data_IF_882918086169
#
_entry.id   IF_882918086169
#
_cell.length_a   1.000
_cell.length_b   1.000
_cell.length_c   1.000
_cell.angle_alpha   90.00
_cell.angle_beta   90.00
_cell.angle_gamma   90.00
#
_symmetry.space_group_name_H-M   'P 1'
#
loop_
_entity.id
_entity.type
_entity.pdbx_description
1 polymer ?
#
# COMPACT_ATOMS: atom_id res chain seq x y z
N UNK A 1 13.21 -31.15 -6.57
CA UNK A 1 12.57 -30.30 -5.34
C UNK A 1 13.66 -30.37 -4.30
N UNK A 2 13.53 -31.82 -3.94
CA UNK A 2 14.25 -31.53 -2.32
C UNK A 2 15.84 -31.25 -1.85
N UNK A 3 16.50 -31.05 -3.57
CA UNK A 3 17.73 -30.78 -2.66
C UNK A 3 17.54 -29.29 -2.61
N UNK A 4 16.58 -28.21 -3.45
CA UNK A 4 16.36 -27.17 -3.09
C UNK A 4 15.57 -26.93 -1.96
N UNK A 5 14.82 -28.15 -1.42
CA UNK A 5 13.85 -27.58 -0.23
C UNK A 5 15.17 -27.73 0.81
N UNK A 6 16.08 -29.14 0.91
CA UNK A 6 17.03 -29.06 2.16
C UNK A 6 18.13 -27.63 2.31
N UNK A 7 18.41 -26.94 0.44
CA UNK A 7 19.32 -25.79 0.53
C UNK A 7 18.21 -24.51 1.24
N UNK A 8 17.25 -24.46 1.25
CA UNK A 8 16.47 -23.66 1.62
C UNK A 8 16.45 -23.55 3.59
N UNK A 9 15.59 -24.78 3.63
CA UNK A 9 15.80 -25.08 5.26
C UNK A 9 16.99 -24.77 6.09
N UNK A 10 18.00 -25.16 5.04
CA UNK A 10 19.30 -25.19 5.90
C UNK A 10 20.15 -23.14 5.91
N UNK A 11 19.31 -22.82 5.06
CA UNK A 11 18.99 -21.27 5.02
C UNK A 11 18.20 -20.77 6.17
N UNK A 12 17.50 -21.37 7.15
CA UNK A 12 16.74 -20.85 7.66
C UNK A 12 14.72 -20.17 7.06
N UNK A 13 14.98 -20.94 5.54
CA UNK A 13 13.54 -20.89 5.82
C UNK A 13 12.47 -21.92 5.75
N UNK A 14 11.21 -22.08 6.00
CA UNK A 14 10.02 -22.91 6.29
C UNK A 14 9.56 -23.04 3.74
N UNK A 15 10.17 -24.05 3.73
CA UNK A 15 9.31 -24.52 2.62
C UNK A 15 8.40 -25.59 2.37
N UNK A 16 7.69 -25.86 1.76
CA UNK A 16 6.53 -26.46 1.15
C UNK A 16 6.21 -26.83 -0.19
N UNK A 17 5.97 -28.07 -0.75
CA UNK A 17 6.11 -28.78 -1.96
C UNK A 17 4.59 -28.04 -2.14
N UNK A 18 4.58 -27.75 -3.88
CA UNK A 18 3.23 -26.65 -4.41
C UNK A 18 3.43 -28.15 -5.89
N UNK A 19 1.91 -28.12 -5.65
CA UNK A 19 1.42 -28.92 -7.55
C UNK A 19 0.85 -27.76 -8.20
N UNK A 20 0.67 -28.11 -9.37
CA UNK A 20 0.35 -27.74 -10.84
C UNK A 20 -0.24 -26.44 -11.09
N UNK A 21 -1.61 -26.11 -9.52
CA UNK A 21 -2.24 -25.20 -9.51
C UNK A 21 -1.61 -24.16 -8.53
N UNK A 22 -0.74 -23.92 -8.15
CA UNK A 22 0.49 -23.36 -6.96
C UNK A 22 -0.09 -23.70 -5.94
N UNK A 23 -1.17 -24.35 -5.55
CA UNK A 23 -1.31 -25.20 -4.07
C UNK A 23 -0.87 -25.95 -3.16
N UNK A 24 -0.82 -26.21 -2.13
CA UNK A 24 0.72 -26.84 -1.17
C UNK A 24 -0.34 -27.87 -1.72
N UNK A 25 0.29 -29.64 -1.76
CA UNK A 25 -0.25 -30.74 -1.96
C UNK A 25 -0.47 -31.47 -0.76
N UNK A 26 -0.25 -30.82 0.47
CA UNK A 26 -0.78 -31.42 1.49
C UNK A 26 -1.28 -30.19 2.89
N UNK A 27 -1.74 -30.80 3.57
CA UNK A 27 -2.12 -29.45 5.01
C UNK A 27 -0.83 -28.31 5.53
N UNK A 28 -0.31 -27.61 5.42
CA UNK A 28 0.84 -27.10 5.58
C UNK A 28 0.51 -25.75 7.02
N UNK A 29 -0.39 -25.76 7.68
CA UNK A 29 -0.34 -25.15 8.47
C UNK A 29 0.65 -24.93 9.80
N UNK A 30 0.96 -26.40 9.64
CA UNK A 30 1.89 -26.41 11.10
C UNK A 30 3.93 -25.60 10.96
N UNK A 31 3.58 -25.63 9.38
CA UNK A 31 4.84 -24.83 9.03
C UNK A 31 4.63 -23.57 8.68
N UNK A 32 3.89 -22.94 9.09
CA UNK A 32 3.82 -21.46 9.26
C UNK A 32 4.73 -21.22 11.08
N UNK A 33 4.52 -22.27 11.26
CA UNK A 33 5.40 -21.85 12.61
C UNK A 33 6.34 -23.07 12.87
N UNK A 34 6.97 -23.91 12.13
CA UNK A 34 8.19 -24.53 12.14
C UNK A 34 8.92 -24.72 10.75
N UNK A 35 10.06 -24.99 10.75
CA UNK A 35 10.96 -25.87 9.79
C UNK A 35 10.73 -27.13 9.75
N UNK A 36 10.67 -27.64 8.47
CA UNK A 36 10.75 -29.40 8.27
C UNK A 36 12.07 -29.80 8.33
N UNK A 37 11.99 -30.61 9.21
CA UNK A 37 13.35 -31.32 8.86
C UNK A 37 13.79 -32.48 7.81
N UNK A 38 14.88 -32.57 7.15
CA UNK A 38 15.48 -33.30 6.48
C UNK A 38 14.74 -34.85 6.25
N UNK A 39 13.84 -35.54 7.10
CA UNK A 39 12.73 -36.33 6.97
C UNK A 39 11.77 -36.17 6.60
N UNK A 40 11.40 -35.10 7.14
CA UNK A 40 9.94 -34.40 6.91
C UNK A 40 10.23 -34.10 4.98
N UNK A 41 10.89 -33.13 4.57
CA UNK A 41 11.41 -33.13 3.47
C UNK A 41 11.21 -34.10 2.60
N UNK A 42 12.27 -35.50 2.65
CA UNK A 42 12.55 -36.41 1.90
C UNK A 42 11.15 -37.14 2.04
N UNK A 43 10.22 -37.11 2.73
CA UNK A 43 9.05 -37.75 2.35
C UNK A 43 7.64 -36.38 1.79
N UNK A 44 7.81 -35.26 2.07
CA UNK A 44 6.47 -34.17 1.35
C UNK A 44 6.95 -34.30 0.27
N UNK A 45 8.40 -34.24 -0.22
CA UNK A 45 8.92 -33.53 -1.66
C UNK A 45 9.02 -35.08 -2.63
N UNK A 46 8.84 -35.99 -1.89
CA UNK A 46 8.94 -36.86 -2.89
C UNK A 46 7.10 -37.64 -3.59
N UNK A 47 6.59 -36.91 -3.01
CA UNK A 47 4.95 -36.45 -3.89
C UNK A 47 4.96 -36.55 -5.05
N UNK A 48 4.33 -37.39 -5.98
CA UNK A 48 3.81 -37.02 -7.57
C UNK A 48 3.42 -35.77 -7.60
N UNK A 49 2.87 -35.37 -6.78
CA UNK A 49 2.07 -34.20 -7.02
C UNK A 49 2.76 -32.95 -6.60
N UNK A 50 3.93 -33.33 -6.35
CA UNK A 50 5.24 -31.58 -6.32
C UNK A 50 5.67 -31.75 -7.64
N UNK A 51 5.28 -30.32 -7.88
CA UNK A 51 6.03 -29.68 -9.08
C UNK A 51 6.82 -28.58 -8.68
N UNK A 52 6.47 -28.19 -7.86
CA UNK A 52 7.19 -26.72 -7.31
C UNK A 52 7.18 -26.35 -5.94
N UNK A 53 8.43 -25.60 -5.57
CA UNK A 53 8.50 -25.12 -4.27
C UNK A 53 8.18 -23.85 -4.02
N UNK A 54 7.49 -23.58 -2.50
CA UNK A 54 7.57 -22.52 -2.14
C UNK A 54 8.04 -22.03 -0.52
N UNK A 55 8.55 -20.74 -0.37
CA UNK A 55 8.80 -20.51 0.71
C UNK A 55 7.47 -19.98 1.74
N UNK A 56 7.83 -20.03 2.50
CA UNK A 56 6.71 -19.30 3.64
C UNK A 56 7.56 -17.99 4.13
N UNK A 57 6.59 -16.45 4.32
CA UNK A 57 6.91 -15.65 4.43
C UNK A 57 6.51 -15.66 6.48
N UNK A 58 7.31 -14.62 6.88
CA UNK A 58 7.28 -14.52 8.43
C UNK A 58 8.09 -14.98 9.34
N UNK A 59 7.79 -14.98 10.28
CA UNK A 59 8.66 -15.38 11.49
C UNK A 59 9.30 -16.55 10.93
N UNK A 60 8.50 -17.45 11.32
CA UNK A 60 9.02 -18.75 11.20
C UNK A 60 10.16 -19.13 9.98
N UNK A 61 10.62 -18.03 8.87
CA UNK A 61 11.54 -17.64 7.79
C UNK A 61 12.66 -16.50 8.26
N UNK A 62 12.54 -16.53 9.49
CA UNK A 62 13.22 -14.78 10.17
C UNK A 62 13.11 -13.97 9.83
N UNK A 63 11.75 -13.45 9.54
CA UNK A 63 10.97 -12.57 9.44
C UNK A 63 11.08 -12.12 8.17
N UNK A 64 10.78 -12.77 7.54
CA UNK A 64 10.74 -12.99 5.41
C UNK A 64 9.82 -12.01 5.18
N UNK A 65 10.05 -11.17 4.34
CA UNK A 65 8.53 -10.56 3.76
C UNK A 65 8.92 -10.82 2.35
N UNK A 66 8.22 -10.50 1.08
CA UNK A 66 8.42 -10.75 -0.07
C UNK A 66 7.47 -9.84 -0.36
N UNK A 67 7.99 -8.53 -1.56
CA UNK A 67 7.31 -7.60 -2.69
C UNK A 67 6.54 -8.77 -3.63
N UNK A 68 5.80 -8.88 -3.71
CA UNK A 68 5.09 -9.60 -5.02
C UNK A 68 4.51 -8.67 -6.49
N UNK A 69 5.46 -8.58 -7.30
CA UNK A 69 5.12 -7.14 -8.40
C UNK A 69 4.64 -7.98 -9.54
N UNK A 70 3.14 -7.73 -10.11
CA UNK A 70 2.58 -8.59 -10.94
C UNK A 70 2.01 -7.72 -12.23
N UNK A 71 3.19 -7.97 -13.24
CA UNK A 71 3.46 -7.21 -14.26
C UNK A 71 2.29 -7.73 -15.47
N UNK A 72 1.67 -8.78 -15.18
CA UNK A 72 0.94 -9.32 -16.18
C UNK A 72 -0.66 -8.06 -15.85
N UNK A 73 -0.67 -7.44 -15.29
CA UNK A 73 -1.68 -6.67 -14.71
C UNK A 73 -1.37 -5.24 -15.23
N UNK A 74 -0.31 -4.78 -15.42
CA UNK A 74 -0.23 -3.55 -15.66
C UNK A 74 -0.10 -2.97 -17.30
N UNK A 75 -1.42 -2.23 -17.54
CA UNK A 75 -1.62 -1.22 -18.61
C UNK A 75 -0.67 -0.44 -19.10
N UNK A 76 0.32 0.45 -18.10
CA UNK A 76 0.81 0.94 -18.39
C UNK A 76 2.56 0.72 -19.59
N UNK A 77 3.11 -0.63 -18.76
CA UNK A 77 3.94 -1.34 -19.40
C UNK A 77 5.13 -0.72 -19.08
N UNK A 78 5.40 -0.10 -18.00
CA UNK A 78 6.49 0.88 -17.21
C UNK A 78 6.43 0.96 -15.63
N UNK A 79 5.39 -0.04 -15.41
CA UNK A 79 5.59 -0.04 -13.59
C UNK A 79 6.76 -0.76 -13.15
N UNK A 80 7.34 -1.52 -13.66
CA UNK A 80 8.76 -2.59 -13.00
C UNK A 80 9.83 -1.29 -12.86
N UNK A 81 9.94 -0.51 -14.19
CA UNK A 81 11.44 0.68 -14.18
C UNK A 81 10.68 1.56 -13.79
N UNK A 82 9.71 2.18 -13.38
CA UNK A 82 9.27 3.19 -12.51
C UNK A 82 9.66 2.75 -10.91
N UNK A 83 9.15 1.32 -11.02
CA UNK A 83 9.41 1.11 -9.46
C UNK A 83 10.96 0.60 -9.17
N UNK A 84 11.75 0.11 -9.73
CA UNK A 84 13.11 0.15 -10.36
C UNK A 84 14.05 1.68 -9.79
N UNK A 85 12.97 2.35 -10.58
CA UNK A 85 14.04 4.25 -10.59
C UNK A 85 13.61 4.28 -9.32
N UNK A 86 12.30 4.54 -8.56
CA UNK A 86 11.97 4.77 -7.34
C UNK A 86 12.82 3.55 -6.13
N UNK A 87 13.22 2.77 -6.11
CA UNK A 87 13.86 2.04 -4.84
C UNK A 87 15.30 2.17 -5.31
N UNK A 88 15.96 2.88 -6.31
CA UNK A 88 17.31 2.43 -6.38
C UNK A 88 18.24 2.20 -5.74
N UNK A 89 18.42 3.42 -4.41
CA UNK A 89 19.29 3.05 -3.29
C UNK A 89 18.92 1.71 -2.71
N UNK A 90 17.30 1.42 -2.58
CA UNK A 90 17.26 0.08 -1.75
C UNK A 90 17.30 -1.04 -2.40
N UNK A 91 17.24 -1.17 -3.66
CA UNK A 91 17.48 -2.34 -4.71
C UNK A 91 18.47 -3.07 -4.41
N UNK A 92 19.49 -2.52 -4.29
CA UNK A 92 20.58 -3.49 -3.85
C UNK A 92 20.86 -4.23 -2.28
N UNK A 93 19.83 -3.98 -1.26
CA UNK A 93 19.41 -4.48 -0.03
C UNK A 93 18.43 -5.81 -0.47
N UNK A 94 17.75 -6.03 -1.61
CA UNK A 94 17.05 -6.92 -2.01
C UNK A 94 17.13 -7.89 -3.12
N UNK A 95 16.92 -8.76 -2.74
CA UNK A 95 16.88 -10.39 -3.40
C UNK A 95 15.64 -10.62 -4.50
N UNK A 96 16.00 -10.15 -5.76
CA UNK A 96 15.08 -10.06 -6.92
C UNK A 96 15.12 -11.81 -7.75
N UNK A 97 13.77 -12.30 -7.67
CA UNK A 97 13.48 -13.71 -8.30
C UNK A 97 12.38 -12.93 -9.64
N UNK A 98 12.74 -13.35 -11.08
CA UNK A 98 11.62 -12.91 -11.84
C UNK A 98 10.83 -14.49 -11.88
N UNK A 99 9.31 -14.04 -11.83
CA UNK A 99 8.16 -14.92 -12.13
C UNK A 99 7.92 -15.57 -13.12
N UNK A 100 7.38 -16.66 -13.50
CA UNK A 100 6.81 -17.25 -14.37
C UNK A 100 5.98 -16.36 -15.12
N UNK A 101 5.09 -15.56 -14.94
CA UNK A 101 3.93 -14.24 -14.80
C UNK A 101 4.71 -13.27 -16.26
N UNK A 102 6.35 -13.40 -16.13
CA UNK A 102 6.84 -11.99 -16.13
C UNK A 102 7.34 -10.77 -15.11
N UNK A 103 6.35 -10.94 -13.54
CA UNK A 103 6.57 -10.25 -12.59
C UNK A 103 7.50 -10.23 -11.91
N UNK A 104 7.96 -9.67 -10.66
CA UNK A 104 9.16 -9.98 -9.83
C UNK A 104 8.75 -10.15 -8.23
N UNK A 105 9.50 -11.03 -7.45
CA UNK A 105 9.36 -11.19 -5.99
C UNK A 105 10.83 -10.37 -5.70
N UNK A 106 10.62 -9.75 -5.51
CA UNK A 106 11.53 -9.03 -4.33
C UNK A 106 11.35 -9.02 -2.43
N UNK A 107 13.03 -9.87 -2.16
CA UNK A 107 13.28 -10.41 -0.78
C UNK A 107 13.98 -9.76 -0.22
N UNK A 108 13.42 -9.44 1.31
CA UNK A 108 13.88 -9.17 2.85
C UNK A 108 13.80 -9.99 4.07
N UNK A 109 14.39 -9.72 4.93
CA UNK A 109 13.92 -10.36 5.55
C UNK A 109 13.92 -9.09 6.84
N UNK A 110 13.05 -8.82 7.96
CA UNK A 110 12.97 -7.64 8.71
C UNK A 110 12.69 -8.26 9.85
N UNK A 111 12.90 -7.61 11.43
CA UNK A 111 12.30 -7.93 12.88
C UNK A 111 11.03 -8.12 13.00
N UNK A 112 10.42 -6.97 11.81
CA UNK A 112 8.60 -7.00 12.26
C UNK A 112 8.13 -7.17 11.00
N UNK A 113 7.59 -8.18 10.53
CA UNK A 113 6.63 -8.56 9.61
C UNK A 113 5.08 -8.71 9.69
N UNK A 114 4.61 -8.09 8.92
CA UNK A 114 2.94 -8.25 9.16
C UNK A 114 2.01 -9.59 8.34
N UNK A 115 0.94 -9.34 8.07
CA UNK A 115 0.25 -10.44 7.07
C UNK A 115 0.39 -9.62 5.84
N UNK A 116 -0.17 -10.62 4.98
CA UNK A 116 -0.24 -10.07 3.38
C UNK A 116 -1.07 -8.79 2.87
N UNK A 117 -0.29 -7.76 2.65
CA UNK A 117 -1.22 -6.36 2.23
C UNK A 117 -1.12 -6.04 0.75
N UNK A 118 -1.79 -5.32 0.29
CA UNK A 118 -2.17 -4.95 -1.00
C UNK A 118 -1.84 -3.39 -1.15
N UNK A 119 -0.45 -3.31 -1.66
CA UNK A 119 0.18 -1.89 -1.62
C UNK A 119 -0.42 -0.96 -2.79
N UNK A 120 -0.54 -1.33 -4.15
CA UNK A 120 -0.85 -1.29 -5.11
C UNK A 120 -1.97 -1.84 -5.60
N UNK A 121 -3.05 -0.89 -6.29
CA UNK A 121 -4.29 -1.24 -7.08
C UNK A 121 -4.38 -0.62 -8.02
N UNK A 122 -5.16 -0.85 -9.27
CA UNK A 122 -5.85 -0.24 -10.31
C UNK A 122 -6.89 -0.31 -10.21
N UNK A 123 -7.85 0.33 -11.02
CA UNK A 123 -9.12 -0.38 -11.84
C UNK A 123 -9.45 -1.08 -12.41
N UNK A 124 -9.96 -1.85 -12.41
CA UNK A 124 -9.99 -3.08 -13.97
C UNK A 124 -10.77 -2.15 -14.93
N UNK A 125 -10.33 -2.65 -16.23
CA UNK A 125 -10.15 -2.42 -17.22
C UNK A 125 -12.21 -2.32 -17.80
N UNK A 126 -13.35 -2.17 -18.53
CA UNK A 126 -14.19 -2.59 -18.84
C UNK A 126 -14.23 -3.54 -19.77
N UNK A 127 -13.05 -4.18 -20.41
CA UNK A 127 -12.99 -5.43 -21.03
C UNK A 127 -12.89 -6.77 -19.58
N UNK A 128 -12.06 -6.52 -18.54
CA UNK A 128 -11.84 -7.18 -17.28
C UNK A 128 -12.91 -7.29 -16.32
N UNK A 129 -13.52 -6.27 -16.65
CA UNK A 129 -15.06 -6.40 -15.76
C UNK A 129 -16.04 -7.21 -16.82
N UNK A 130 -16.20 -7.34 -18.08
CA UNK A 130 -17.04 -8.30 -18.77
C UNK A 130 -16.52 -9.72 -18.74
N UNK A 131 -15.58 -10.22 -18.20
CA UNK A 131 -14.92 -11.52 -17.96
C UNK A 131 -14.83 -11.89 -16.46
N UNK A 132 -14.97 -10.98 -15.62
CA UNK A 132 -14.73 -11.23 -14.43
C UNK A 132 -15.39 -10.34 -13.32
N UNK A 133 -16.71 -9.63 -13.46
CA UNK A 133 -17.83 -8.57 -12.95
C UNK A 133 -17.52 -7.95 -11.18
N UNK A 134 -16.83 -8.71 -10.92
CA UNK A 134 -16.95 -8.51 -9.09
C UNK A 134 -15.50 -8.14 -8.97
N UNK A 135 -14.46 -8.28 -10.00
CA UNK A 135 -13.00 -7.53 -9.67
C UNK A 135 -13.05 -6.58 -10.19
N UNK A 136 -13.17 -5.66 -9.06
CA UNK A 136 -13.63 -4.11 -9.66
C UNK A 136 -11.85 -3.36 -9.35
N UNK A 137 -11.19 -3.76 -8.70
CA UNK A 137 -9.91 -3.45 -8.36
C UNK A 137 -8.58 -4.90 -8.82
N UNK A 138 -7.58 -4.46 -9.29
CA UNK A 138 -6.64 -5.53 -9.70
C UNK A 138 -5.51 -4.76 -8.95
N UNK A 139 -5.04 -5.80 -8.24
CA UNK A 139 -3.68 -5.92 -7.31
C UNK A 139 -2.32 -5.43 -8.05
N UNK A 140 -1.83 -4.65 -8.79
CA UNK A 140 -0.57 -4.69 -9.22
C UNK A 140 1.33 -4.98 -7.80
N UNK A 141 0.80 -4.63 -7.06
CA UNK A 141 2.11 -4.88 -5.69
C UNK A 141 1.19 -5.42 -4.66
N UNK A 142 1.84 -6.44 -3.99
CA UNK A 142 1.19 -6.95 -2.65
C UNK A 142 2.39 -7.48 -1.73
N UNK A 143 2.13 -7.38 -0.64
CA UNK A 143 3.32 -8.51 0.50
C UNK A 143 2.85 -9.65 0.57
N UNK A 144 4.01 -10.53 0.81
CA UNK A 144 3.68 -11.74 1.36
C UNK A 144 4.84 -12.12 2.24
N UNK A 145 3.89 -11.84 3.90
CA UNK A 145 4.37 -11.73 5.05
C UNK A 145 3.92 -12.57 5.93
N UNK A 146 3.29 -12.26 6.86
CA UNK A 146 3.16 -13.81 7.95
C UNK A 146 1.91 -14.71 7.57
N UNK A 147 2.34 -15.64 7.41
CA UNK A 147 1.33 -16.52 6.92
C UNK A 147 1.11 -16.98 5.38
N UNK A 148 1.81 -15.42 4.65
CA UNK A 148 1.90 -15.89 3.22
C UNK A 148 3.03 -17.21 2.57
N UNK A 149 2.84 -17.40 1.45
CA UNK A 149 3.48 -18.34 1.14
C UNK A 149 3.94 -17.72 -0.81
N UNK A 150 5.25 -17.81 -1.31
CA UNK A 150 5.71 -17.15 -2.65
C UNK A 150 6.08 -18.35 -3.43
N UNK A 151 6.04 -18.99 -4.65
CA UNK A 151 6.89 -19.95 -5.50
C UNK A 151 8.10 -19.03 -5.28
N UNK A 152 9.34 -20.92 -5.31
CA UNK A 152 10.57 -19.60 -5.55
C UNK A 152 11.64 -20.99 -6.43
N UNK A 153 12.19 -20.49 -6.90
CA UNK A 153 13.38 -21.23 -7.64
C UNK A 153 13.54 -22.52 -6.77
N UNK A 154 13.81 -23.90 -7.64
CA UNK A 154 13.97 -23.92 -9.50
C UNK A 154 12.45 -24.57 -9.33
N UNK A 155 11.29 -23.56 -8.90
CA UNK A 155 10.00 -24.27 -9.33
C UNK A 155 9.95 -23.25 -11.07
N UNK A 156 9.38 -24.42 -12.15
CA UNK A 156 9.52 -23.97 -12.94
C UNK A 156 8.99 -22.28 -13.58
N UNK A 157 9.55 -21.40 -14.02
CA UNK A 157 9.33 -20.47 -14.79
C UNK A 157 10.27 -19.38 -13.86
N UNK A 158 10.25 -19.47 -12.57
CA UNK A 158 10.96 -18.76 -11.10
C UNK A 158 12.27 -18.85 -11.54
N UNK A 159 13.37 -17.95 -11.95
CA UNK A 159 14.41 -17.38 -12.22
C UNK A 159 15.22 -16.72 -11.01
N UNK A 160 16.21 -16.96 -10.40
CA UNK A 160 17.64 -16.09 -10.15
C UNK A 160 18.33 -15.49 -10.86
N UNK A 161 19.12 -14.28 -10.72
CA UNK A 161 20.17 -14.10 -11.35
C UNK A 161 21.99 -14.04 -10.60
N UNK A 162 21.47 -14.07 -9.07
CA UNK A 162 22.32 -14.51 -8.35
C UNK A 162 22.24 -15.84 -7.09
N UNK A 163 23.29 -16.34 -6.59
CA UNK A 163 23.37 -16.42 -5.60
C UNK A 163 22.11 -16.28 -4.01
N UNK A 164 21.45 -17.45 -3.60
CA UNK A 164 19.79 -17.04 -3.15
C UNK A 164 20.76 -16.21 -1.42
N UNK A 165 20.76 -15.10 -1.48
CA UNK A 165 21.06 -14.77 -0.29
C UNK A 165 20.15 -13.42 0.13
N UNK A 166 19.45 -13.52 1.24
CA UNK A 166 18.65 -12.11 1.47
C UNK A 166 18.87 -11.68 2.94
N UNK A 167 18.68 -10.41 2.59
CA UNK A 167 19.55 -9.66 3.64
C UNK A 167 18.59 -9.32 4.44
N UNK A 168 19.22 -9.13 5.85
CA UNK A 168 18.15 -8.09 6.54
C UNK A 168 18.39 -6.82 7.08
N UNK A 169 17.05 -6.26 6.72
CA UNK A 169 16.83 -4.67 6.85
C UNK A 169 16.14 -3.99 8.29
N UNK A 170 16.60 -2.67 8.05
CA UNK A 170 15.98 -1.96 9.46
C UNK A 170 14.35 -1.67 8.93
N UNK A 171 13.68 -1.06 10.03
CA UNK A 171 12.30 -0.75 10.15
C UNK A 171 12.08 0.59 8.88
N UNK A 172 13.01 1.34 9.43
CA UNK A 172 12.59 2.42 8.23
C UNK A 172 13.28 2.17 7.12
N UNK A 173 13.76 1.33 6.67
CA UNK A 173 13.93 0.78 5.32
C UNK A 173 12.81 -0.15 4.87
N UNK A 174 12.20 -0.91 5.53
CA UNK A 174 11.12 -1.63 5.35
C UNK A 174 9.53 -0.79 5.15
N UNK A 175 9.91 0.22 6.08
CA UNK A 175 8.92 1.18 5.76
C UNK A 175 8.72 2.58 4.58
N UNK A 176 9.64 2.75 3.92
CA UNK A 176 10.15 3.60 2.69
C UNK A 176 9.87 2.19 1.62
N UNK A 177 10.14 1.33 1.41
CA UNK A 177 9.85 -0.02 0.54
C UNK A 177 8.33 0.26 0.42
N UNK A 178 7.75 -0.22 1.67
CA UNK A 178 6.14 -0.26 1.45
C UNK A 178 5.86 0.79 0.81
N UNK A 179 6.27 2.37 1.58
CA UNK A 179 5.45 3.47 1.27
C UNK A 179 6.28 3.86 -0.22
N UNK A 180 7.03 3.53 -1.00
CA UNK A 180 7.32 3.58 -2.08
C UNK A 180 6.43 2.67 -3.31
N UNK A 181 6.16 1.23 -2.79
CA UNK A 181 4.96 0.89 -3.51
C UNK A 181 3.73 1.49 -3.34
N UNK A 182 2.91 1.48 -2.36
CA UNK A 182 1.89 2.30 -2.10
C UNK A 182 1.87 3.32 -2.85
N UNK A 183 2.92 4.39 -3.48
CA UNK A 183 2.82 5.36 -3.64
C UNK A 183 2.37 4.90 -5.54
N UNK A 184 2.24 4.02 -6.26
CA UNK A 184 1.90 3.44 -7.03
C UNK A 184 -0.07 2.87 -7.19
N UNK A 185 -0.03 3.13 -5.95
CA UNK A 185 -1.50 2.94 -5.83
C UNK A 185 -2.55 3.94 -6.66
N UNK A 186 -3.45 3.72 -7.56
CA UNK A 186 -4.24 4.28 -8.35
C UNK A 186 -5.57 4.50 -7.92
N UNK A 187 -6.14 3.17 -7.24
CA UNK A 187 -7.44 3.36 -5.94
C UNK A 187 -7.28 3.99 -4.92
N UNK A 188 -7.90 5.12 -4.82
CA UNK A 188 -7.58 6.24 -3.67
C UNK A 188 -9.46 5.95 -3.20
N UNK A 189 -9.78 5.86 -1.76
CA UNK A 189 -11.29 5.68 -1.27
C UNK A 189 -10.70 6.94 -0.56
N UNK A 190 -11.79 7.93 -1.02
CA UNK A 190 -12.06 9.55 -0.12
C UNK A 190 -12.12 8.70 1.36
N UNK A 191 -11.87 9.83 2.08
CA UNK A 191 -12.46 9.94 3.59
C UNK A 191 -13.59 10.63 3.41
N UNK A 192 -14.54 10.03 3.46
CA UNK A 192 -16.16 10.85 4.30
C UNK A 192 -16.07 11.46 5.18
N UNK A 193 -16.20 12.61 4.79
CA UNK A 193 -16.64 13.77 6.06
C UNK A 193 -18.50 13.71 6.31
N UNK A 194 -18.50 13.14 8.15
CA UNK A 194 -19.98 12.96 8.65
C UNK A 194 -20.70 14.33 9.10
N UNK A 195 -20.05 14.99 8.11
CA UNK A 195 -20.71 16.68 8.58
C UNK A 195 -22.17 16.65 7.72
N UNK A 196 -22.73 16.86 8.20
CA UNK A 196 -24.14 17.92 7.46
C UNK A 196 -24.54 18.79 7.69
N UNK A 197 -24.23 19.61 6.67
CA UNK A 197 -25.11 20.64 6.56
C UNK A 197 -26.93 21.18 6.41
N UNK A 198 -26.78 22.01 7.53
CA UNK A 198 -28.10 22.13 6.88
C UNK A 198 -28.21 22.63 5.01
N UNK A 199 -28.42 22.53 4.21
CA UNK A 199 -28.43 22.84 3.26
C UNK A 199 -29.24 24.53 2.53
N UNK A 200 -30.54 25.02 4.03
CA UNK A 200 -30.97 26.21 3.58
C UNK A 200 -30.28 26.66 4.22
N UNK A 201 -29.16 26.59 4.71
CA UNK A 201 -28.43 27.62 5.88
C UNK A 201 -27.45 28.50 4.83
N UNK A 202 -26.53 27.31 4.15
CA UNK A 202 -25.58 28.17 3.10
C UNK A 202 -25.45 27.92 2.04
N UNK A 203 -24.76 28.77 0.75
CA UNK A 203 -24.85 28.38 -0.35
C UNK A 203 -23.58 27.72 -0.61
N UNK A 204 -22.19 28.10 0.02
CA UNK A 204 -21.31 27.25 0.02
C UNK A 204 -20.57 26.89 1.40
N UNK A 205 -20.38 25.86 1.90
CA UNK A 205 -20.72 25.07 3.07
C UNK A 205 -19.13 25.37 3.52
N UNK A 206 -18.90 25.50 5.07
CA UNK A 206 -17.86 25.99 5.47
C UNK A 206 -16.42 25.40 5.08
N UNK A 207 -16.42 23.84 5.15
CA UNK A 207 -15.69 22.57 4.76
C UNK A 207 -15.17 22.74 3.21
N UNK A 208 -16.05 23.38 1.86
CA UNK A 208 -16.32 23.36 0.71
C UNK A 208 -15.55 24.70 0.72
N UNK A 209 -15.70 25.64 1.56
CA UNK A 209 -15.19 26.89 1.89
C UNK A 209 -13.57 26.73 1.98
N UNK A 210 -13.25 25.96 2.87
CA UNK A 210 -11.77 25.71 2.76
C UNK A 210 -11.14 25.04 2.40
N UNK A 211 -11.71 23.47 1.58
CA UNK A 211 -11.28 23.31 0.64
C UNK A 211 -10.92 23.43 -0.55
N UNK A 212 -11.44 24.76 -0.79
CA UNK A 212 -10.56 25.44 -1.87
C UNK A 212 -9.96 26.46 -1.68
N UNK A 213 -9.88 26.99 -0.42
CA UNK A 213 -8.93 28.06 -0.23
C UNK A 213 -7.56 27.69 0.23
N UNK A 214 -7.89 26.58 1.24
CA UNK A 214 -6.61 26.23 1.91
C UNK A 214 -5.34 25.99 0.78
N UNK A 215 -3.84 26.09 1.79
CA UNK A 215 -2.87 25.97 0.92
C UNK A 215 -2.62 24.22 1.77
N UNK A 216 -2.72 23.51 1.38
CA UNK A 216 -2.62 22.25 1.77
C UNK A 216 -0.83 21.87 2.72
N UNK A 217 -0.14 22.32 1.65
CA UNK A 217 1.31 22.25 2.01
C UNK A 217 1.68 22.99 3.36
N UNK A 218 1.58 24.37 3.45
CA UNK A 218 1.57 24.86 4.30
C UNK A 218 0.97 24.31 5.64
N UNK A 219 -0.39 24.02 5.91
CA UNK A 219 -0.67 23.47 6.60
C UNK A 219 -0.23 22.36 6.94
N UNK A 220 0.47 21.11 6.05
CA UNK A 220 1.09 19.54 6.79
C UNK A 220 2.80 20.33 7.22
N UNK A 221 3.19 21.50 6.44
CA UNK A 221 4.46 22.14 6.98
C UNK A 221 4.54 22.17 8.70
N UNK A 222 3.03 23.30 8.84
CA UNK A 222 2.84 23.89 10.20
C UNK A 222 2.86 22.50 11.38
N UNK A 223 2.78 21.10 10.60
CA UNK A 223 2.55 20.04 11.68
C UNK A 223 3.66 19.30 11.68
N UNK A 224 5.20 19.76 11.13
CA UNK A 224 6.40 19.24 10.70
C UNK A 224 6.76 17.96 9.80
N UNK A 225 5.76 17.91 8.44
CA UNK A 225 5.92 17.48 7.42
C UNK A 225 6.88 18.45 6.51
N UNK A 226 7.38 18.02 5.60
CA UNK A 226 8.29 18.64 5.29
C UNK A 226 7.91 18.37 3.45
N UNK A 227 8.04 19.49 2.87
CA UNK A 227 7.66 19.11 1.12
C UNK A 227 9.01 18.43 0.56
N UNK A 228 8.64 17.74 -0.35
CA UNK A 228 10.17 17.62 -1.02
C UNK A 228 10.58 18.06 -2.69
N UNK A 229 9.63 17.81 -3.12
CA UNK A 229 9.43 18.13 -4.72
C UNK A 229 7.95 18.36 -5.18
N UNK A 230 7.77 19.23 -6.17
CA UNK A 230 6.40 19.08 -7.45
C UNK A 230 6.86 18.43 -8.38
N UNK A 231 6.04 17.01 -9.17
CA UNK A 231 6.03 16.10 -10.30
C UNK A 231 4.59 16.68 -10.81
N UNK A 232 4.79 17.49 -11.85
CA UNK A 232 3.40 17.41 -12.44
C UNK A 232 2.28 18.27 -11.56
N UNK A 233 1.20 17.66 -11.20
CA UNK A 233 -0.01 17.85 -10.44
C UNK A 233 0.22 17.34 -9.03
N UNK A 234 1.33 16.69 -8.66
CA UNK A 234 1.72 16.01 -7.32
C UNK A 234 3.00 17.04 -6.43
N UNK A 235 2.67 17.18 -5.14
CA UNK A 235 2.95 17.43 -4.27
C UNK A 235 3.93 16.51 -3.54
N UNK A 236 5.01 15.93 -3.42
CA UNK A 236 5.66 14.93 -2.51
C UNK A 236 6.37 15.50 -1.08
N UNK A 237 5.64 14.99 -0.45
CA UNK A 237 6.32 15.11 1.53
C UNK A 237 6.44 14.37 2.06
N UNK A 238 7.45 13.98 3.16
CA UNK A 238 7.95 13.62 4.11
C UNK A 238 7.09 14.08 5.39
N UNK A 239 7.03 12.69 5.96
CA UNK A 239 6.65 12.70 7.30
C UNK A 239 7.15 13.49 8.32
N UNK A 240 6.30 13.87 9.47
CA UNK A 240 7.70 14.12 10.89
C UNK A 240 8.44 13.02 10.76
N UNK A 241 9.87 13.24 11.69
CA UNK A 241 10.72 12.01 12.33
C UNK A 241 10.86 11.02 11.44
N UNK A 242 11.34 11.66 9.77
CA UNK A 242 11.67 10.78 9.05
C UNK A 242 12.62 11.05 8.65
N UNK A 243 14.13 10.43 8.94
CA UNK A 243 15.45 10.80 8.70
C UNK A 243 16.14 10.59 6.81
N UNK A 244 15.20 9.25 6.17
CA UNK A 244 16.14 9.43 5.39
C UNK A 244 15.52 10.24 4.17
N UNK A 245 15.53 9.96 2.45
CA UNK A 245 15.10 11.15 1.31
C UNK A 245 13.72 10.73 0.84
N UNK A 246 13.22 9.44 1.14
CA UNK A 246 12.10 9.12 0.82
C UNK A 246 11.26 9.36 1.21
N UNK A 247 10.08 9.85 0.07
CA UNK A 247 8.56 10.13 0.03
C UNK A 247 7.64 9.08 0.77
N UNK A 248 7.24 9.93 1.97
CA UNK A 248 5.51 9.50 2.43
C UNK A 248 4.52 9.54 2.22
N UNK A 249 4.34 10.68 1.86
CA UNK A 249 2.69 11.09 0.83
C UNK A 249 2.86 11.89 0.16
N UNK A 250 2.21 12.13 -0.93
CA UNK A 250 1.90 13.18 -1.93
C UNK A 250 0.24 14.16 -1.39
N UNK A 251 0.26 15.19 -2.06
CA UNK A 251 -0.84 15.79 -2.72
C UNK A 251 -1.22 15.82 -4.15
N UNK A 252 -2.42 15.69 -4.21
CA UNK A 252 -2.93 15.59 -5.65
C UNK A 252 -3.75 16.77 -6.13
N UNK A 253 -3.22 17.90 -6.58
CA UNK A 253 -3.76 19.58 -6.71
C UNK A 253 -4.45 19.31 -7.42
N UNK A 254 -4.78 18.82 -8.76
CA UNK A 254 -6.16 18.53 -9.51
C UNK A 254 -7.55 17.93 -8.51
N UNK A 255 -7.05 17.03 -7.92
CA UNK A 255 -7.91 16.45 -7.35
C UNK A 255 -8.24 16.88 -6.20
N UNK A 256 -7.36 17.76 -5.41
CA UNK A 256 -7.68 17.86 -3.95
C UNK A 256 -7.82 17.13 -2.88
N UNK A 257 -6.67 16.12 -3.11
CA UNK A 257 -6.62 14.99 -2.11
C UNK A 257 -5.39 14.75 -1.74
N UNK A 258 -4.87 14.52 -0.36
CA UNK A 258 -3.50 13.70 0.28
C UNK A 258 -4.11 12.26 0.54
N UNK A 259 -2.79 12.01 -0.17
CA UNK A 259 -2.33 10.82 0.40
C UNK A 259 -1.11 10.30 0.87
N UNK A 260 -1.47 9.44 1.94
CA UNK A 260 -0.38 8.80 3.15
C UNK A 260 -0.19 7.44 2.43
N UNK A 261 1.69 6.76 2.30
CA UNK A 261 1.92 5.92 2.42
C UNK A 261 2.65 5.25 2.87
N UNK A 262 3.29 6.16 4.51
CA UNK A 262 3.63 5.24 5.68
C UNK A 262 2.75 5.46 6.50
N UNK A 263 2.87 4.32 7.19
CA UNK A 263 1.82 3.71 8.44
C UNK A 263 2.46 4.47 9.78
N UNK A 264 3.20 5.19 9.73
CA UNK A 264 4.21 6.12 11.11
C UNK A 264 3.00 7.34 10.78
N UNK A 265 1.61 7.31 10.77
CA UNK A 265 1.35 8.62 10.68
C UNK A 265 -0.10 8.66 11.13
N UNK A 266 -0.56 9.99 11.60
CA UNK A 266 -2.25 9.91 11.73
C UNK A 266 -2.80 9.57 11.18
N UNK A 267 -2.68 9.40 9.41
CA UNK A 267 -3.52 9.03 8.38
C UNK A 267 -3.70 7.69 8.04
N UNK A 268 -4.65 7.22 7.90
CA UNK A 268 -4.49 6.10 7.18
C UNK A 268 -3.99 5.81 5.13
N UNK A 269 -3.00 4.55 5.25
CA UNK A 269 -2.95 4.52 4.18
C UNK A 269 -3.84 3.79 3.12
N UNK A 270 -4.09 4.39 2.19
CA UNK A 270 -4.96 3.57 1.06
C UNK A 270 -6.34 4.59 0.91
N UNK A 271 -6.56 5.99 2.12
CA UNK A 271 -7.28 6.99 1.80
C UNK A 271 -6.89 7.90 1.20
N UNK A 272 -7.77 9.06 0.49
CA UNK A 272 -8.07 9.97 0.05
C UNK A 272 -8.26 11.25 1.26
N UNK A 273 -7.36 12.03 0.89
CA UNK A 273 -7.67 13.58 2.93
C UNK A 273 -8.13 14.47 1.81
N UNK A 274 -9.25 15.13 1.45
CA UNK A 274 -9.45 16.58 1.21
C UNK A 274 -8.69 17.67 2.51
N UNK A 275 -8.84 19.13 1.91
CA UNK A 275 -8.33 19.52 3.07
C UNK A 275 -8.67 20.01 4.14
N UNK A 276 -9.92 20.13 4.31
CA UNK A 276 -10.95 19.45 5.29
C UNK A 276 -10.66 18.44 6.04
N UNK A 277 -10.19 17.19 5.50
CA UNK A 277 -10.22 15.92 6.18
C UNK A 277 -8.87 16.26 6.89
N UNK A 278 -7.73 17.24 5.99
CA UNK A 278 -6.54 17.41 7.28
C UNK A 278 -6.72 17.79 8.21
N UNK A 279 -7.13 18.95 7.85
CA UNK A 279 -7.54 20.17 8.67
C UNK A 279 -7.85 19.34 10.14
N UNK A 280 -9.27 18.62 10.11
CA UNK A 280 -9.99 17.82 11.20
C UNK A 280 -8.94 16.83 11.96
N UNK A 281 -8.18 15.96 10.96
CA UNK A 281 -6.82 15.03 11.53
C UNK A 281 -6.28 15.44 12.41
N UNK A 282 -5.56 16.99 12.25
CA UNK A 282 -4.57 17.18 12.74
C UNK A 282 -4.52 18.10 14.06
N UNK A 283 -5.68 19.29 13.61
CA UNK A 283 -6.10 19.94 14.45
C UNK A 283 -6.93 19.95 15.59
N UNK A 284 -8.20 18.78 15.33
CA UNK A 284 -9.22 17.79 15.90
C UNK A 284 -9.27 17.01 15.99
N UNK A 285 -8.26 16.12 16.36
CA UNK A 285 -7.71 14.76 16.57
C UNK A 285 -9.32 13.37 15.63
N UNK A 286 -9.50 14.10 14.39
CA UNK A 286 -10.54 13.41 13.65
C UNK A 286 -11.67 13.92 13.78
N UNK A 287 -12.63 15.06 14.78
CA UNK A 287 -13.43 15.40 15.02
C UNK A 287 -13.98 16.46 14.41
N UNK A 288 -14.54 15.87 13.11
CA UNK A 288 -14.96 16.56 12.03
C UNK A 288 -16.41 17.80 12.41
N UNK A 289 -16.86 17.25 13.65
CA UNK A 289 -17.67 18.38 14.08
C UNK A 289 -17.26 19.75 14.53
N UNK A 290 -16.01 19.60 15.08
CA UNK A 290 -15.36 20.45 16.17
C UNK A 290 -14.61 21.28 15.27
N UNK A 291 -14.06 20.70 14.31
CA UNK A 291 -13.45 21.17 12.85
C UNK A 291 -14.26 22.04 12.15
N UNK A 292 -15.33 21.69 11.91
CA UNK A 292 -16.55 22.44 10.76
C UNK A 292 -17.24 23.60 11.90
N UNK A 293 -17.11 23.59 13.24
CA UNK A 293 -17.53 24.69 14.13
C UNK A 293 -16.10 25.58 14.47
N UNK A 294 -15.41 25.19 14.10
CA UNK A 294 -14.07 26.30 14.48
C UNK A 294 -14.02 27.10 12.46
N UNK A 295 -14.10 26.79 11.79
CA UNK A 295 -14.15 26.89 10.16
C UNK A 295 -15.29 27.70 10.33
N UNK A 296 -16.65 28.02 10.68
CA UNK A 296 -17.91 29.02 10.79
C UNK A 296 -17.15 30.01 11.80
N UNK A 297 -16.34 29.76 12.89
CA UNK A 297 -16.05 30.86 13.76
C UNK A 297 -15.06 31.64 13.04
N UNK A 298 -13.65 30.83 12.18
CA UNK A 298 -12.92 31.62 11.42
C UNK A 298 -13.30 32.28 9.98
N UNK A 299 -14.85 32.24 9.90
CA UNK A 299 -15.76 32.96 8.77
C UNK A 299 -15.36 32.20 7.70
N UNK A 300 -15.35 31.01 7.30
CA UNK A 300 -15.39 30.00 6.28
C UNK A 300 -17.13 29.66 6.09
N UNK A 301 -17.01 29.54 5.05
CA UNK A 301 -18.56 29.30 4.60
C UNK A 301 -19.48 30.86 4.10
N UNK A 302 -19.92 30.77 3.30
CA UNK A 302 -21.45 31.47 2.46
C UNK A 302 -22.56 31.03 2.95
N UNK A 303 -23.28 32.50 3.83
CA UNK A 303 -24.80 32.03 3.92
C UNK A 303 -25.43 32.40 2.95
N UNK A 304 -27.13 31.69 2.65
CA UNK A 304 -27.61 32.26 1.75
C UNK A 304 -28.40 33.23 2.28
N UNK A 305 -28.33 34.60 1.72
CA UNK A 305 -29.22 35.39 1.55
C UNK A 305 -30.59 35.02 2.13
N UNK A 306 -31.25 35.40 2.81
CA UNK A 306 -32.35 35.27 2.85
C UNK A 306 -33.19 36.48 2.31
N UNK A 307 -33.29 36.31 1.10
CA UNK A 307 -34.76 37.52 0.93
C UNK A 307 -35.47 37.65 1.53
N UNK A 308 -35.91 38.21 2.71
CA UNK A 308 -36.60 38.75 3.76
C UNK A 308 -38.15 38.95 2.72
N UNK A 309 -38.55 37.93 2.07
CA UNK A 309 -40.38 37.99 2.08
C UNK A 309 -41.24 39.03 2.83
N UNK A 310 -40.83 40.50 2.99
CA UNK A 310 -42.12 41.14 3.85
C UNK A 310 -43.18 41.13 3.20
N UNK A 311 -43.85 40.21 3.32
CA UNK A 311 -45.52 40.60 2.40
C UNK A 311 -46.67 41.16 3.47
N UNK A 312 -46.34 42.60 3.46
CA UNK A 312 -46.98 43.55 4.27
C UNK A 312 -48.56 42.86 3.88
N UNK A 313 -49.03 42.12 4.59
CA UNK A 313 -50.45 42.18 4.79
C UNK A 313 -51.25 43.66 4.59
N UNK A 314 -51.53 44.66 3.64
CA UNK A 314 -52.29 46.02 3.50
C UNK A 314 -54.03 44.98 3.47
N UNK A 315 -54.56 45.48 4.54
CA UNK A 315 -55.88 45.26 5.01
C UNK A 315 -56.49 46.53 4.54
#
# INVERSE_FOLDING_TARGET
>A
MIKAANYYAKQGFSVIPIGENKRAVFPWTEFQSSIMDDATIQHQFTNDRCKNIAIIGGAVSGGLEIIDVDLKYDVSGNLWQRLQDALADLMPLLYVVRTKSGGYHLYYRCEEVQGNQKLAMRNATKDELKETPHAKEIVLIETRGEGGYVLAPPSEGYTKEKEFKVNIISLEQRDSILSICRSFNEVVKEVRTQVVADSDTYQTTPWDDYNSKCDVVALLEAHGWTYIESRGERDFLKRPGKTDSHISADYHKGLGLFKVFSTSTEFDTGKGYKPFAIYATLEHNGNFSEAAKQLVKDGYGEQRNRIGGNIKKDF
#
